data_IF_141336845837
#
_entry.id   IF_141336845837
#
_cell.length_a   1.000
_cell.length_b   1.000
_cell.length_c   1.000
_cell.angle_alpha   90.00
_cell.angle_beta   90.00
_cell.angle_gamma   90.00
#
_symmetry.space_group_name_H-M   'P 1'
#
loop_
_entity.id
_entity.type
_entity.pdbx_description
1 polymer ?
#
# COMPACT_ATOMS: atom_id res chain seq x y z
N UNK A 1 -36.37 -25.78 -11.75
CA UNK A 1 -35.59 -25.19 -10.56
C UNK A 1 -35.09 -23.67 -10.81
N UNK A 2 -35.30 -22.62 -10.39
CA UNK A 2 -35.24 -20.97 -10.75
C UNK A 2 -34.23 -20.67 -9.94
N UNK A 3 -33.10 -20.39 -11.32
CA UNK A 3 -32.09 -19.47 -10.66
C UNK A 3 -32.02 -17.81 -10.40
N UNK A 4 -31.69 -18.33 -9.13
CA UNK A 4 -31.10 -16.97 -8.78
C UNK A 4 -29.77 -16.29 -9.10
N UNK A 5 -30.14 -15.18 -9.78
CA UNK A 5 -28.52 -14.06 -10.00
C UNK A 5 -28.52 -13.64 -8.82
N UNK A 6 -27.03 -13.74 -8.57
CA UNK A 6 -26.30 -13.31 -7.38
C UNK A 6 -25.86 -11.68 -8.14
N UNK A 7 -26.52 -10.84 -7.31
CA UNK A 7 -25.68 -9.42 -7.34
C UNK A 7 -24.07 -9.52 -6.70
N UNK A 8 -23.52 -9.37 -7.18
CA UNK A 8 -22.34 -8.70 -6.89
C UNK A 8 -22.42 -7.04 -6.24
N UNK A 9 -22.17 -6.94 -5.01
CA UNK A 9 -22.24 -5.66 -4.35
C UNK A 9 -20.90 -5.14 -4.44
N UNK A 10 -20.26 -4.38 -5.04
CA UNK A 10 -18.58 -3.81 -5.52
C UNK A 10 -19.21 -2.45 -4.18
N UNK A 11 -19.88 -2.73 -3.34
CA UNK A 11 -19.23 -1.27 -2.08
C UNK A 11 -17.86 -1.43 -1.37
N UNK A 12 -17.21 -0.15 -1.44
CA UNK A 12 -15.91 -0.32 -1.02
C UNK A 12 -14.66 -0.26 -1.09
N UNK A 13 -14.02 -0.16 -2.33
CA UNK A 13 -12.88 0.37 -2.73
C UNK A 13 -12.50 2.24 -2.27
N UNK A 14 -11.50 2.38 -1.64
CA UNK A 14 -11.44 3.33 -0.88
C UNK A 14 -11.17 4.26 -1.94
N UNK A 15 -11.48 5.62 -2.36
CA UNK A 15 -10.93 6.45 -3.46
C UNK A 15 -9.95 7.06 -3.30
N UNK A 16 -9.00 6.22 -3.56
CA UNK A 16 -7.40 7.15 -3.93
C UNK A 16 -7.71 8.07 -4.58
N UNK A 17 -7.48 9.30 -4.00
CA UNK A 17 -7.43 10.48 -4.96
C UNK A 17 -6.28 10.87 -5.68
N UNK A 18 -5.95 10.20 -6.97
CA UNK A 18 -4.98 10.06 -8.24
C UNK A 18 -4.47 11.57 -8.60
N UNK A 19 -4.58 12.92 -7.87
CA UNK A 19 -4.44 13.78 -7.46
C UNK A 19 -3.18 13.94 -6.30
N UNK A 20 -2.73 13.09 -5.43
CA UNK A 20 -1.58 13.17 -5.13
C UNK A 20 -0.45 12.03 -5.38
N UNK A 21 -0.62 11.36 -6.51
CA UNK A 21 -0.28 10.80 -7.55
C UNK A 21 1.08 12.39 -8.29
N UNK A 22 0.29 13.17 -8.44
CA UNK A 22 0.99 13.64 -9.79
C UNK A 22 1.19 15.14 -8.90
N UNK A 23 1.42 15.73 -7.64
CA UNK A 23 2.29 16.58 -7.06
C UNK A 23 3.65 16.07 -6.23
N UNK A 24 4.26 14.76 -6.60
CA UNK A 24 5.44 14.53 -5.79
C UNK A 24 6.77 14.63 -6.62
N UNK A 25 6.42 14.74 -8.39
CA UNK A 25 6.83 15.46 -9.41
C UNK A 25 7.51 17.00 -9.30
N UNK A 26 7.83 17.05 -8.36
CA UNK A 26 8.05 19.07 -8.81
C UNK A 26 9.09 19.71 -7.67
N UNK A 27 9.92 18.88 -7.50
CA UNK A 27 10.85 19.29 -5.91
C UNK A 27 12.04 18.64 -6.65
N UNK A 28 12.54 19.59 -7.24
CA UNK A 28 14.40 20.52 -7.43
C UNK A 28 15.29 19.48 -7.66
N UNK A 29 15.65 19.52 -8.93
CA UNK A 29 16.82 19.17 -9.53
C UNK A 29 17.13 20.95 -10.09
N UNK A 30 17.97 21.73 -9.59
CA UNK A 30 18.73 22.76 -10.55
C UNK A 30 20.23 22.31 -10.33
N UNK A 31 20.24 22.26 -12.13
CA UNK A 31 21.95 21.83 -12.26
C UNK A 31 22.01 22.97 -13.61
N UNK A 32 22.78 23.65 -12.97
CA UNK A 32 22.64 25.11 -14.32
C UNK A 32 24.36 24.44 -14.95
N UNK A 33 23.52 24.28 -16.62
CA UNK A 33 24.56 23.98 -17.53
C UNK A 33 24.66 25.31 -18.52
N UNK A 34 26.01 26.08 -18.62
CA UNK A 34 26.31 27.17 -19.41
C UNK A 34 26.63 26.00 -20.59
N UNK A 35 25.72 26.34 -21.91
CA UNK A 35 26.74 25.64 -22.86
C UNK A 35 26.57 26.99 -24.06
N UNK A 36 28.45 26.91 -24.19
CA UNK A 36 28.85 28.08 -24.93
C UNK A 36 28.67 26.96 -26.61
N UNK A 37 27.50 28.02 -27.39
CA UNK A 37 27.74 27.38 -28.83
C UNK A 37 29.10 27.72 -29.74
N UNK A 38 29.30 26.73 -30.34
CA UNK A 38 29.95 26.93 -31.66
C UNK A 38 29.91 26.42 -32.70
N UNK A 39 29.72 26.63 -34.16
CA UNK A 39 29.03 26.04 -35.31
C UNK A 39 29.71 24.60 -35.79
N UNK A 40 28.76 24.39 -36.56
CA UNK A 40 28.64 22.59 -36.69
C UNK A 40 29.67 22.34 -38.14
N UNK A 41 30.57 21.28 -37.56
CA UNK A 41 31.75 20.66 -38.58
C UNK A 41 30.82 19.03 -39.02
N UNK A 42 30.36 18.31 -40.39
CA UNK A 42 29.48 17.42 -39.86
C UNK A 42 30.77 16.79 -39.76
N UNK A 43 30.77 15.55 -39.04
CA UNK A 43 31.09 14.52 -38.76
C UNK A 43 30.32 13.14 -38.72
N UNK A 44 30.87 11.80 -38.82
CA UNK A 44 30.31 10.73 -39.51
C UNK A 44 29.20 10.70 -38.36
N UNK A 45 27.80 9.52 -38.48
CA UNK A 45 27.25 9.55 -37.65
C UNK A 45 27.53 8.45 -35.91
N UNK A 46 28.11 9.23 -35.43
CA UNK A 46 28.68 9.12 -33.65
C UNK A 46 27.55 7.94 -33.26
N UNK A 47 27.79 7.02 -32.61
CA UNK A 47 27.16 6.25 -31.77
C UNK A 47 26.09 7.72 -30.61
N UNK A 48 24.72 7.46 -30.80
CA UNK A 48 23.99 8.21 -29.96
C UNK A 48 24.51 7.93 -28.30
N UNK A 49 24.58 9.63 -27.99
CA UNK A 49 25.01 8.72 -26.86
C UNK A 49 23.89 8.75 -25.93
N UNK A 50 24.53 7.33 -24.97
CA UNK A 50 23.66 6.76 -24.01
C UNK A 50 22.97 7.66 -23.92
N UNK A 51 21.52 8.01 -23.22
CA UNK A 51 20.88 9.00 -22.54
C UNK A 51 21.43 8.43 -20.91
N UNK A 52 22.35 9.42 -20.49
CA UNK A 52 22.56 9.20 -19.39
C UNK A 52 21.64 9.75 -18.10
N UNK A 53 20.10 9.97 -18.38
CA UNK A 53 18.81 10.12 -17.78
C UNK A 53 18.35 8.92 -17.37
N UNK A 54 18.32 7.78 -18.72
CA UNK A 54 17.61 6.40 -18.61
C UNK A 54 18.57 5.63 -17.51
N UNK A 55 20.08 5.89 -18.00
CA UNK A 55 20.76 5.09 -16.99
C UNK A 55 20.91 5.30 -15.17
N UNK A 56 20.82 6.53 -15.49
CA UNK A 56 20.18 7.20 -13.91
C UNK A 56 19.22 6.84 -13.59
N UNK A 57 18.50 6.52 -14.02
CA UNK A 57 17.21 5.99 -13.45
C UNK A 57 17.05 4.21 -13.50
N UNK A 58 17.86 3.64 -14.22
CA UNK A 58 18.11 2.57 -14.16
C UNK A 58 18.88 2.02 -12.83
N UNK A 59 20.50 2.95 -12.43
CA UNK A 59 21.26 2.95 -11.45
C UNK A 59 20.22 3.27 -9.96
N UNK A 60 19.32 4.76 -10.00
CA UNK A 60 18.22 4.51 -8.89
C UNK A 60 17.44 3.51 -8.05
N UNK A 61 16.87 2.56 -9.36
CA UNK A 61 15.94 1.46 -9.31
C UNK A 61 16.99 0.73 -8.28
N UNK A 62 18.54 -0.17 -9.00
CA UNK A 62 19.27 -0.92 -8.54
C UNK A 62 19.54 -0.50 -7.04
N UNK A 63 20.10 1.07 -6.72
CA UNK A 63 19.76 1.91 -5.34
C UNK A 63 18.80 0.93 -4.34
N UNK A 64 17.71 1.69 -5.59
CA UNK A 64 16.34 1.53 -4.26
C UNK A 64 16.03 -0.12 -4.01
N UNK A 65 16.23 -1.14 -4.92
CA UNK A 65 16.39 -3.08 -4.41
C UNK A 65 16.88 -2.79 -3.40
N UNK A 66 18.37 -2.87 -3.61
CA UNK A 66 19.33 -2.88 -2.98
C UNK A 66 19.35 -2.53 -1.00
N UNK A 67 17.99 -1.17 -0.74
CA UNK A 67 17.63 -0.43 0.31
C UNK A 67 16.57 -1.33 0.86
N UNK A 68 15.89 -1.73 -0.54
CA UNK A 68 14.66 -2.72 0.30
C UNK A 68 15.41 -4.26 0.30
N UNK A 69 16.27 -5.01 0.01
CA UNK A 69 16.69 -6.03 0.43
C UNK A 69 17.28 -6.21 1.68
N UNK A 70 18.08 -5.02 2.30
CA UNK A 70 18.89 -4.63 3.57
C UNK A 70 17.58 -4.68 4.61
N UNK A 71 16.91 -4.01 4.19
CA UNK A 71 15.46 -3.47 5.13
C UNK A 71 14.67 -4.59 5.79
N UNK A 72 14.13 -5.28 4.35
CA UNK A 72 13.96 -7.14 4.59
C UNK A 72 14.56 -7.89 5.20
N UNK A 73 16.19 -7.68 5.26
CA UNK A 73 16.98 -8.01 6.32
C UNK A 73 16.84 -8.04 7.98
N UNK A 74 17.00 -6.26 7.89
CA UNK A 74 16.59 -5.99 9.10
C UNK A 74 15.40 -6.34 9.91
N UNK A 75 14.19 -6.44 9.16
CA UNK A 75 13.02 -6.49 9.21
C UNK A 75 12.09 -7.98 9.73
N UNK A 76 12.81 -9.08 9.06
CA UNK A 76 12.51 -10.19 9.08
C UNK A 76 12.80 -11.00 10.27
N UNK A 77 14.19 -10.82 11.15
CA UNK A 77 14.13 -11.55 12.14
C UNK A 77 13.65 -10.87 13.56
N UNK A 78 13.64 -9.78 13.16
CA UNK A 78 12.71 -8.94 14.48
C UNK A 78 11.34 -9.41 14.31
N UNK A 79 10.77 -9.60 13.23
CA UNK A 79 9.17 -10.31 13.08
C UNK A 79 8.81 -12.05 13.56
N UNK A 80 9.74 -12.55 13.08
CA UNK A 80 10.20 -13.46 13.58
C UNK A 80 10.32 -14.00 15.01
N UNK A 81 11.05 -13.33 15.61
CA UNK A 81 11.50 -13.69 17.28
C UNK A 81 10.17 -12.92 18.06
N UNK A 82 9.64 -11.76 17.73
CA UNK A 82 9.03 -10.96 18.46
C UNK A 82 6.99 -11.43 18.17
N UNK A 83 6.45 -11.29 16.59
CA UNK A 83 5.82 -12.08 16.19
C UNK A 83 6.01 -13.61 15.47
N UNK A 84 5.79 -14.28 16.34
CA UNK A 84 5.94 -15.90 15.76
C UNK A 84 4.63 -15.92 15.27
N UNK A 85 4.22 -17.05 14.35
CA UNK A 85 2.87 -17.70 13.76
C UNK A 85 1.82 -17.56 14.93
N UNK A 86 2.36 -17.68 15.88
CA UNK A 86 1.30 -18.01 16.57
C UNK A 86 1.00 -16.63 17.79
N UNK A 87 1.45 -15.80 17.29
CA UNK A 87 1.20 -14.03 18.29
C UNK A 87 -0.41 -14.25 18.04
N UNK A 88 -0.98 -14.27 18.89
CA UNK A 88 -2.70 -13.53 18.78
C UNK A 88 -2.55 -12.70 20.00
N UNK A 89 -3.46 -11.23 19.71
CA UNK A 89 -4.01 -10.52 20.68
C UNK A 89 -4.75 -11.21 20.91
N UNK A 90 -5.36 -11.27 22.10
CA UNK A 90 -5.97 -11.93 23.27
C UNK A 90 -6.78 -10.44 23.89
N UNK A 91 -8.02 -10.30 23.52
CA UNK A 91 -8.82 -9.56 24.13
C UNK A 91 -9.91 -9.85 25.08
N UNK A 92 -9.83 -10.13 26.36
CA UNK A 92 -11.04 -10.62 26.98
C UNK A 92 -12.53 -9.42 27.07
N UNK A 93 -13.45 -10.02 26.71
CA UNK A 93 -14.82 -9.51 27.47
C UNK A 93 -15.88 -9.90 28.08
N UNK A 94 -16.72 -9.03 28.37
CA UNK A 94 -17.30 -9.05 28.73
C UNK A 94 -18.39 -10.10 28.99
N UNK A 95 -18.65 -10.39 27.47
CA UNK A 95 -19.82 -11.70 27.27
C UNK A 95 -19.20 -12.06 26.18
N UNK A 96 -19.31 -13.33 26.40
CA UNK A 96 -19.06 -14.28 25.07
C UNK A 96 -17.90 -15.00 25.32
N UNK A 97 -16.81 -14.48 26.12
CA UNK A 97 -15.40 -15.00 26.84
C UNK A 97 -14.57 -13.74 26.10
N UNK A 98 -13.80 -14.26 24.85
CA UNK A 98 -12.99 -13.07 24.74
C UNK A 98 -12.58 -13.41 22.94
N UNK A 99 -12.26 -12.26 22.75
CA UNK A 99 -11.79 -12.59 21.30
C UNK A 99 -10.32 -12.95 21.02
N UNK A 100 -9.74 -13.53 20.15
CA UNK A 100 -8.21 -13.54 19.27
C UNK A 100 -8.36 -13.13 18.22
N UNK A 101 -6.94 -12.50 18.10
CA UNK A 101 -6.87 -11.82 16.51
C UNK A 101 -5.33 -12.49 16.20
N UNK A 102 -4.73 -13.09 15.36
CA UNK A 102 -3.58 -13.05 14.95
C UNK A 102 -2.79 -11.49 14.80
N UNK A 103 -1.57 -11.75 14.93
CA UNK A 103 -0.91 -10.24 15.51
C UNK A 103 0.22 -10.06 13.74
N UNK A 104 -0.19 -11.61 13.42
CA UNK A 104 1.20 -11.43 11.75
C UNK A 104 0.58 -10.62 10.63
N UNK A 105 1.59 -9.57 9.98
CA UNK A 105 1.54 -9.20 8.94
C UNK A 105 0.53 -8.45 8.85
N UNK A 106 -0.61 -8.34 9.92
CA UNK A 106 -0.92 -7.24 9.61
C UNK A 106 -0.80 -5.47 10.45
N UNK A 107 -1.17 -4.44 10.08
CA UNK A 107 -1.16 -3.82 10.48
C UNK A 107 -2.07 -3.43 11.92
N UNK A 108 -1.64 -3.12 13.16
CA UNK A 108 -1.73 -3.09 14.31
C UNK A 108 -3.26 -2.33 13.96
N UNK A 109 -3.29 -1.67 13.12
CA UNK A 109 -4.63 -0.59 13.16
C UNK A 109 -5.58 -1.86 12.67
N UNK A 110 -5.42 -2.44 11.56
CA UNK A 110 -6.33 -2.87 10.68
C UNK A 110 -6.66 -3.97 11.75
N UNK A 111 -5.80 -4.79 13.01
CA UNK A 111 -6.46 -5.92 13.90
C UNK A 111 -6.86 -5.12 14.80
N UNK A 112 -6.86 -3.79 15.59
CA UNK A 112 -7.52 -2.80 15.96
C UNK A 112 -9.30 -2.33 15.73
N UNK A 113 -9.20 -2.27 14.35
CA UNK A 113 -10.57 -2.55 13.59
C UNK A 113 -11.41 -3.34 13.84
N UNK A 114 -10.99 -4.39 12.67
CA UNK A 114 -11.54 -5.26 13.24
C UNK A 114 -11.72 -6.28 14.31
N UNK A 115 -11.24 -6.01 15.55
CA UNK A 115 -11.17 -6.59 17.03
C UNK A 115 -12.68 -5.31 17.18
N UNK A 116 -12.80 -3.94 17.00
CA UNK A 116 -13.40 -2.74 17.58
C UNK A 116 -15.02 -3.10 16.82
N UNK A 117 -14.92 -3.74 15.54
CA UNK A 117 -16.14 -3.86 14.77
C UNK A 117 -16.83 -5.05 15.47
N UNK A 118 -15.92 -6.03 15.83
CA UNK A 118 -16.89 -7.54 16.32
C UNK A 118 -17.54 -7.17 17.60
N UNK A 119 -16.42 -6.34 18.50
CA UNK A 119 -16.89 -6.14 19.84
C UNK A 119 -18.37 -5.40 19.70
N UNK A 120 -18.56 -4.47 18.61
CA UNK A 120 -19.85 -3.26 18.26
C UNK A 120 -21.02 -4.54 18.31
N UNK A 121 -20.38 -5.23 17.02
CA UNK A 121 -20.88 -6.32 16.43
C UNK A 121 -22.24 -7.05 17.58
N UNK A 122 -21.13 -7.73 18.23
CA UNK A 122 -21.74 -8.51 19.39
C UNK A 122 -22.60 -7.55 20.28
N UNK A 123 -22.57 -6.27 20.83
CA UNK A 123 -23.23 -5.77 21.76
C UNK A 123 -24.18 -5.40 20.89
N UNK A 124 -24.34 -5.36 19.78
CA UNK A 124 -25.60 -4.93 18.50
C UNK A 124 -26.51 -5.91 18.85
N UNK A 125 -26.24 -7.24 18.60
CA UNK A 125 -26.39 -8.43 18.91
C UNK A 125 -27.63 -8.64 20.45
N UNK A 126 -26.97 -8.74 21.62
CA UNK A 126 -27.11 -8.48 22.67
C UNK A 126 -28.88 -7.58 22.78
N UNK A 127 -27.94 -6.51 22.42
CA UNK A 127 -29.37 -5.54 22.47
C UNK A 127 -30.22 -5.90 21.88
N UNK A 128 -30.41 -6.39 20.63
CA UNK A 128 -31.29 -6.57 19.61
C UNK A 128 -32.23 -7.61 20.89
N UNK A 129 -31.74 -9.09 21.11
CA UNK A 129 -32.24 -9.64 21.75
C UNK A 129 -33.11 -9.61 23.52
N UNK A 130 -32.93 -7.76 23.71
CA UNK A 130 -33.25 -7.60 24.38
C UNK A 130 -34.91 -7.38 24.09
N UNK A 131 -35.28 -7.16 22.78
CA UNK A 131 -36.19 -6.31 22.41
C UNK A 131 -37.74 -7.27 22.42
N UNK A 132 -37.75 -8.37 22.76
CA UNK A 132 -39.08 -9.00 23.31
C UNK A 132 -39.00 -8.85 25.23
N UNK A 133 -37.62 -8.59 25.88
CA UNK A 133 -37.80 -8.12 27.13
C UNK A 133 -38.25 -6.90 27.33
N UNK A 134 -37.96 -5.87 26.30
CA UNK A 134 -38.96 -4.60 26.29
C UNK A 134 -40.19 -3.99 26.99
N UNK A 135 -40.91 -5.55 25.91
CA UNK A 135 -42.38 -5.97 25.92
C UNK A 135 -42.79 -6.25 27.04
N UNK A 136 -42.03 -7.31 27.95
CA UNK A 136 -42.88 -7.74 29.26
C UNK A 136 -41.76 -7.14 30.26
N UNK A 137 -41.21 -6.89 30.26
CA UNK A 137 -40.52 -6.43 31.51
C UNK A 137 -39.49 -4.52 30.99
N UNK A 138 -40.35 -3.65 30.88
CA UNK A 138 -39.56 -2.64 30.25
C UNK A 138 -38.14 -2.10 31.60
N UNK A 139 -38.53 -2.10 32.19
CA UNK A 139 -37.57 -0.99 33.35
C UNK A 139 -36.40 -2.16 33.60
N UNK A 140 -36.45 -3.71 33.52
CA UNK A 140 -35.46 -4.38 33.37
C UNK A 140 -34.39 -4.45 32.12
N UNK A 141 -35.39 -4.22 30.74
CA UNK A 141 -34.83 -4.15 29.19
C UNK A 141 -34.18 -2.83 29.84
N UNK A 142 -34.56 -1.65 30.05
CA UNK A 142 -33.70 -0.82 30.30
C UNK A 142 -32.24 -0.48 30.58
N UNK A 143 -32.54 -1.51 32.15
CA UNK A 143 -31.49 -1.79 32.71
C UNK A 143 -30.32 -2.32 32.43
N UNK A 144 -30.65 -3.37 31.37
CA UNK A 144 -29.97 -4.68 31.20
C UNK A 144 -28.90 -3.77 29.89
N UNK A 145 -30.11 -2.94 29.06
CA UNK A 145 -28.96 -2.45 27.76
C UNK A 145 -28.40 -1.32 28.45
N UNK A 146 -28.78 -0.27 29.56
CA UNK A 146 -27.27 0.27 30.07
C UNK A 146 -26.49 -0.51 30.46
N UNK A 147 -26.23 -1.37 31.03
CA UNK A 147 -25.17 -2.09 31.87
C UNK A 147 -24.66 -3.33 30.25
N UNK A 148 -25.47 -3.27 29.22
CA UNK A 148 -24.67 -3.66 27.91
C UNK A 148 -23.51 -2.45 27.54
N UNK A 149 -24.47 -1.23 27.16
CA UNK A 149 -23.37 -0.43 27.26
C UNK A 149 -22.38 0.12 27.50
N UNK A 150 -22.15 -0.05 29.15
CA UNK A 150 -21.11 -0.31 30.36
C UNK A 150 -20.09 -0.64 29.64
N UNK A 151 -20.57 -2.31 29.90
CA UNK A 151 -19.89 -3.36 28.61
C UNK A 151 -19.12 -2.97 28.13
N UNK A 152 -19.87 -2.87 26.59
CA UNK A 152 -19.61 -2.29 25.60
C UNK A 152 -18.10 -1.23 25.53
N UNK A 153 -18.60 -0.30 26.25
CA UNK A 153 -17.62 0.81 26.84
C UNK A 153 -16.22 0.49 27.49
N UNK A 154 -16.63 -0.31 28.29
CA UNK A 154 -15.55 -1.15 28.90
C UNK A 154 -14.32 -1.95 28.17
N UNK A 155 -14.54 -3.06 27.37
CA UNK A 155 -14.30 -3.56 26.60
C UNK A 155 -13.79 -3.05 25.21
N UNK A 156 -14.14 -1.96 24.83
CA UNK A 156 -13.42 -1.00 23.82
C UNK A 156 -12.10 -0.25 24.43
N UNK A 157 -12.24 0.54 25.76
CA UNK A 157 -10.99 0.91 26.39
C UNK A 157 -10.05 -0.12 26.95
N UNK A 158 -10.61 -1.72 27.18
CA UNK A 158 -9.60 -2.68 27.36
C UNK A 158 -8.81 -2.85 26.01
N UNK A 159 -9.42 -2.99 24.71
CA UNK A 159 -8.73 -3.07 23.10
C UNK A 159 -7.73 -1.97 22.80
N UNK A 160 -8.35 -0.51 23.12
CA UNK A 160 -7.46 0.53 23.00
C UNK A 160 -6.45 0.01 23.98
N UNK A 161 -6.32 0.18 25.25
CA UNK A 161 -4.95 -0.51 26.12
C UNK A 161 -4.42 -1.35 25.64
N UNK A 162 -4.61 -2.46 24.89
CA UNK A 162 -4.04 -3.74 24.67
C UNK A 162 -3.18 -3.23 23.38
N UNK A 163 -3.63 -2.37 22.84
CA UNK A 163 -3.13 -1.76 21.05
C UNK A 163 -2.24 -1.32 21.77
N UNK A 164 -1.90 -0.21 22.22
CA UNK A 164 -1.20 0.71 23.05
C UNK A 164 0.19 0.28 24.24
N UNK A 165 -0.20 -0.94 23.83
CA UNK A 165 0.75 -1.88 24.81
C UNK A 165 1.39 -2.83 24.04
N UNK A 166 0.81 -3.49 23.11
CA UNK A 166 1.50 -3.83 21.53
C UNK A 166 2.44 -2.97 21.01
N UNK A 167 1.87 -2.12 21.01
CA UNK A 167 2.76 -0.88 20.20
C UNK A 167 3.56 -0.46 20.52
N UNK A 168 3.95 0.04 21.78
CA UNK A 168 4.93 0.20 22.74
C UNK A 168 5.83 -0.92 23.23
N UNK A 169 5.38 -1.96 22.97
CA UNK A 169 6.13 -3.10 22.97
C UNK A 169 7.50 -3.34 21.52
N UNK A 170 6.67 -2.91 20.59
CA UNK A 170 6.86 -2.99 18.89
C UNK A 170 8.12 -1.50 19.02
N UNK A 171 7.75 -0.93 19.39
CA UNK A 171 8.46 0.66 19.52
C UNK A 171 10.05 0.30 20.32
N UNK A 172 9.70 -0.51 21.69
CA UNK A 172 10.81 -1.15 22.45
C UNK A 172 11.55 -2.01 21.95
N UNK A 173 11.55 -2.57 20.56
CA UNK A 173 12.60 -3.78 20.63
C UNK A 173 12.87 -2.85 18.47
N UNK A 174 12.54 -1.96 18.23
CA UNK A 174 12.75 -1.59 17.35
C UNK A 174 11.82 -2.14 15.65
N UNK A 175 10.99 -2.78 16.41
CA UNK A 175 10.23 -3.17 14.97
C UNK A 175 9.33 -2.39 14.04
N UNK A 176 8.69 -1.77 14.97
CA UNK A 176 7.74 -0.30 14.19
C UNK A 176 8.80 0.33 13.08
N UNK A 177 9.68 0.67 13.13
CA UNK A 177 10.89 1.41 12.65
C UNK A 177 11.48 0.71 11.52
N UNK A 178 11.70 -0.34 12.26
CA UNK A 178 12.37 -1.41 10.89
C UNK A 178 11.16 -1.71 9.62
N UNK A 179 10.01 -2.29 10.05
CA UNK A 179 8.75 -2.11 9.21
C UNK A 179 8.74 -0.88 8.30
N UNK A 180 8.44 0.17 9.21
CA UNK A 180 8.50 1.37 8.25
C UNK A 180 9.35 1.59 7.28
N UNK A 181 10.87 1.58 8.01
CA UNK A 181 11.91 1.63 6.73
C UNK A 181 11.54 0.66 5.61
N UNK A 182 11.34 -0.61 5.89
CA UNK A 182 10.93 -1.76 4.90
C UNK A 182 10.24 -1.21 3.62
N UNK A 183 8.88 -0.86 4.32
CA UNK A 183 7.79 -0.15 3.44
C UNK A 183 7.86 1.15 2.67
N UNK A 184 8.88 2.06 3.42
CA UNK A 184 9.55 3.30 2.63
C UNK A 184 10.32 2.69 1.26
N UNK A 185 11.48 1.47 1.87
CA UNK A 185 12.22 1.62 0.42
C UNK A 185 11.07 0.52 -0.22
N UNK A 186 10.06 0.13 0.14
CA UNK A 186 9.55 -1.27 -0.87
C UNK A 186 8.82 -0.44 -1.49
N UNK A 187 8.03 1.22 -1.16
CA UNK A 187 7.49 2.43 -1.99
C UNK A 187 8.73 3.09 -3.11
N UNK A 188 10.01 3.22 -2.46
CA UNK A 188 10.70 3.85 -3.04
C UNK A 188 11.37 2.94 -4.29
N UNK A 189 11.70 1.32 -4.42
CA UNK A 189 11.43 0.18 -4.53
C UNK A 189 10.63 0.06 -6.58
N UNK A 190 9.30 0.45 -6.00
CA UNK A 190 8.27 0.48 -6.92
C UNK A 190 8.46 1.93 -7.63
N UNK A 191 8.43 2.79 -6.69
CA UNK A 191 8.19 4.69 -7.81
C UNK A 191 9.75 4.47 -8.72
N UNK A 192 10.95 3.43 -8.49
CA UNK A 192 11.81 3.97 -9.15
C UNK A 192 11.89 2.91 -10.78
N UNK A 193 11.09 1.71 -10.58
CA UNK A 193 10.56 0.90 -11.14
C UNK A 193 9.85 1.68 -12.44
N UNK A 194 8.63 1.99 -11.80
CA UNK A 194 7.74 2.72 -12.42
C UNK A 194 8.41 4.16 -13.47
N UNK A 195 9.41 4.96 -12.47
CA UNK A 195 10.32 5.71 -13.22
C UNK A 195 10.75 5.23 -14.51
N UNK A 196 11.71 3.96 -14.36
CA UNK A 196 11.87 3.17 -15.60
C UNK A 196 10.95 3.13 -16.85
N UNK A 197 9.69 2.22 -16.37
CA UNK A 197 9.00 1.95 -17.37
C UNK A 197 8.07 3.30 -17.85
N UNK A 198 8.08 4.72 -17.29
CA UNK A 198 7.55 5.52 -17.56
C UNK A 198 8.57 6.69 -18.59
N UNK A 199 9.55 5.98 -18.49
CA UNK A 199 11.02 6.85 -19.32
C UNK A 199 10.27 6.57 -20.71
N UNK A 200 10.31 8.02 -21.44
CA UNK A 200 10.17 7.84 -23.15
C UNK A 200 11.74 7.70 -23.11
N UNK A 201 12.13 6.81 -24.20
CA UNK A 201 13.31 6.20 -25.58
C UNK A 201 13.30 7.18 -26.54
N UNK A 202 14.45 7.91 -26.63
CA UNK A 202 14.71 9.19 -28.23
C UNK A 202 15.06 7.99 -28.75
N UNK A 203 16.17 7.27 -28.79
CA UNK A 203 16.40 5.98 -29.38
C UNK A 203 16.21 4.66 -29.87
N UNK A 204 16.22 3.97 -30.56
CA UNK A 204 16.55 2.53 -30.91
C UNK A 204 17.64 1.91 -29.71
N UNK A 205 18.69 2.04 -29.57
CA UNK A 205 19.56 2.13 -28.16
C UNK A 205 19.00 2.64 -26.46
N UNK A 206 18.36 2.90 -26.54
CA UNK A 206 17.73 3.53 -25.17
C UNK A 206 16.50 2.23 -25.32
N UNK A 207 15.83 1.93 -26.02
CA UNK A 207 14.84 0.81 -26.52
C UNK A 207 15.46 -0.32 -25.99
N UNK A 208 16.78 -0.43 -26.26
CA UNK A 208 17.75 -2.17 -26.50
C UNK A 208 17.92 -1.75 -25.05
N UNK A 209 18.33 -1.21 -24.36
CA UNK A 209 18.89 -0.89 -22.67
C UNK A 209 17.60 -0.87 -21.65
N UNK A 210 16.56 -0.10 -22.24
CA UNK A 210 15.49 -0.27 -21.20
C UNK A 210 14.65 -1.86 -21.34
N UNK A 211 14.92 -2.29 -22.57
CA UNK A 211 14.13 -3.86 -22.63
C UNK A 211 15.06 -4.80 -21.86
N UNK A 212 16.53 -4.49 -21.97
CA UNK A 212 17.42 -5.40 -21.57
C UNK A 212 17.68 -5.52 -19.64
N UNK A 213 17.20 -4.04 -19.20
CA UNK A 213 16.78 -4.11 -17.49
C UNK A 213 16.04 -4.52 -17.33
N UNK A 214 14.81 -4.47 -17.96
CA UNK A 214 13.47 -4.97 -17.87
C UNK A 214 13.18 -6.67 -18.08
N UNK A 215 13.63 -7.22 -19.21
CA UNK A 215 14.06 -8.61 -18.88
C UNK A 215 14.96 -8.88 -17.46
N UNK A 216 16.36 -8.53 -17.48
CA UNK A 216 16.83 -8.89 -15.93
C UNK A 216 16.20 -8.63 -14.92
N UNK A 217 15.11 -7.41 -14.20
CA UNK A 217 14.21 -7.20 -13.54
C UNK A 217 12.90 -8.42 -13.46
N UNK A 218 12.14 -8.78 -14.37
CA UNK A 218 11.49 -9.83 -14.85
C UNK A 218 11.90 -11.71 -14.54
N UNK A 219 13.20 -11.36 -13.79
CA UNK A 219 14.18 -12.51 -13.57
C UNK A 219 14.42 -12.94 -12.26
N UNK A 220 13.74 -11.65 -11.81
CA UNK A 220 14.59 -11.48 -10.19
C UNK A 220 13.73 -11.54 -9.02
N UNK A 221 13.82 -12.09 -7.93
CA UNK A 221 13.40 -12.90 -6.71
C UNK A 221 12.04 -11.60 -6.29
N UNK A 222 11.79 -10.37 -6.92
CA UNK A 222 11.01 -9.28 -6.59
C UNK A 222 10.32 -8.68 -8.26
N UNK A 223 11.17 -9.65 -9.15
CA UNK A 223 10.68 -8.58 -10.09
C UNK A 223 9.57 -8.63 -11.00
N UNK A 224 8.27 -8.47 -10.02
CA UNK A 224 7.08 -8.72 -10.41
C UNK A 224 6.29 -7.18 -11.15
N UNK A 225 6.37 -6.73 -12.38
CA UNK A 225 6.23 -5.65 -12.94
C UNK A 225 4.38 -5.90 -12.43
N UNK A 226 3.93 -4.39 -11.73
CA UNK A 226 2.80 -4.55 -11.31
C UNK A 226 1.62 -3.83 -12.27
N UNK A 227 0.51 -3.77 -12.59
CA UNK A 227 -0.45 -3.15 -13.50
C UNK A 227 -0.31 -1.55 -14.24
N UNK A 228 0.24 -0.97 -12.57
CA UNK A 228 0.65 0.64 -13.46
C UNK A 228 2.17 0.65 -13.77
N UNK A 229 2.97 -0.21 -13.22
CA UNK A 229 4.49 -0.23 -13.93
C UNK A 229 3.98 -0.69 -16.00
N UNK A 230 3.29 -1.91 -16.06
CA UNK A 230 2.74 -2.18 -17.22
C UNK A 230 2.21 -0.80 -17.91
N UNK A 231 1.45 -0.27 -17.47
CA UNK A 231 0.69 1.19 -17.95
C UNK A 231 1.30 2.16 -18.24
N UNK A 232 2.82 2.22 -17.22
CA UNK A 232 3.77 3.28 -17.47
C UNK A 232 4.44 3.27 -18.46
N UNK A 233 4.87 1.78 -18.81
CA UNK A 233 5.56 1.08 -19.95
C UNK A 233 4.71 1.43 -21.16
N UNK A 234 3.61 0.73 -21.59
CA UNK A 234 3.00 1.25 -22.62
C UNK A 234 2.68 2.52 -23.18
N UNK A 235 2.94 3.34 -22.30
CA UNK A 235 2.19 4.77 -22.47
C UNK A 235 3.25 5.31 -22.64
N UNK A 236 4.98 4.94 -22.53
CA UNK A 236 6.21 5.43 -22.79
C UNK A 236 6.00 5.12 -24.13
N UNK A 237 5.56 4.31 -25.10
CA UNK A 237 5.69 3.96 -26.90
C UNK A 237 4.60 5.24 -27.33
N UNK A 238 3.91 5.27 -26.65
CA UNK A 238 2.72 6.39 -27.41
C UNK A 238 3.15 7.72 -27.68
N UNK A 239 2.97 8.43 -28.80
CA UNK A 239 3.50 10.19 -28.81
C UNK A 239 2.42 10.83 -27.83
N UNK A 240 3.34 12.04 -27.47
CA UNK A 240 2.80 12.99 -26.91
C UNK A 240 1.37 13.23 -27.27
N UNK A 241 0.77 13.37 -28.23
CA UNK A 241 -0.41 13.94 -28.32
C UNK A 241 -1.46 12.21 -28.62
N UNK A 242 -0.78 11.10 -28.85
CA UNK A 242 -1.96 10.03 -28.88
C UNK A 242 -2.35 9.66 -26.84
N UNK A 243 -1.20 10.19 -26.27
CA UNK A 243 -1.52 10.18 -24.58
C UNK A 243 -2.16 10.98 -23.69
N UNK A 244 -2.23 12.15 -24.08
CA UNK A 244 -3.26 13.28 -24.17
C UNK A 244 -4.92 13.17 -23.92
N UNK A 245 -5.13 12.33 -25.08
CA UNK A 245 -6.25 11.80 -25.78
C UNK A 245 -6.57 10.47 -24.86
N UNK A 246 -5.80 9.46 -24.98
CA UNK A 246 -6.26 8.36 -23.95
C UNK A 246 -6.39 8.79 -22.41
N UNK A 247 -5.50 10.11 -22.06
CA UNK A 247 -5.74 9.89 -20.13
C UNK A 247 -6.98 10.78 -20.31
N UNK A 248 -7.57 11.83 -21.16
CA UNK A 248 -8.91 12.07 -21.53
C UNK A 248 -9.80 11.31 -21.79
N UNK A 249 -9.67 10.17 -22.10
CA UNK A 249 -10.83 9.21 -22.62
C UNK A 249 -11.24 8.13 -20.86
N UNK A 250 -9.74 8.18 -20.46
CA UNK A 250 -10.17 7.18 -19.27
C UNK A 250 -10.45 8.06 -18.38
N UNK A 251 -9.93 9.31 -18.08
CA UNK A 251 -11.40 10.16 -17.12
C UNK A 251 -12.43 10.55 -17.05
N UNK A 252 -13.28 10.27 -18.32
CA UNK A 252 -13.80 10.62 -18.40
C UNK A 252 -15.20 9.45 -18.82
N UNK A 253 -14.98 8.39 -18.26
CA UNK A 253 -15.22 7.43 -17.98
C UNK A 253 -16.46 6.95 -19.40
N UNK A 254 -15.75 7.43 -20.84
CA UNK A 254 -16.44 7.08 -21.99
C UNK A 254 -15.27 5.92 -22.29
N UNK A 255 -15.76 4.56 -21.83
CA UNK A 255 -15.24 3.13 -22.57
C UNK A 255 -16.38 2.56 -22.35
#
# INVERSE_FOLDING_TARGET
>A
MPNTSVRAAAEGMPTLNRRTALAVTSAGIVSAITVLSTPAKAVPAEASPVSTKLLALIDAKHAAYARFEEAIERATPLEEEYLPKTAELYVPLSIGGGQSHSLRYSELERVEDDLRADIKRRYAEQTHKLTALHKVAPDLAKQSTAALRKAEQFDLRALKRLIKEERARRTAVGLEQALEERDAASDAERSSINAVCAYRCTSMEEHRIKAEFLLEFCTGRYGDLQSEDIDALLWSFLPVEALEGAVKGSESGAA
#
